data_IF_678007315698
#
_entry.id   IF_678007315698
#
_cell.length_a   1.000
_cell.length_b   1.000
_cell.length_c   1.000
_cell.angle_alpha   90.00
_cell.angle_beta   90.00
_cell.angle_gamma   90.00
#
_symmetry.space_group_name_H-M   'P 1'
#
loop_
_entity.id
_entity.type
_entity.pdbx_description
1 polymer ?
#
# COMPACT_ATOMS: atom_id res chain seq x y z
N UNK A 1 -9.87 -2.17 -20.56
CA UNK A 1 -9.30 -1.07 -19.29
C UNK A 1 -8.57 -1.55 -18.18
N UNK A 2 -7.29 -1.47 -17.89
CA UNK A 2 -6.61 -1.49 -17.22
C UNK A 2 -7.85 -1.21 -15.23
N UNK A 3 -7.11 -1.90 -14.84
CA UNK A 3 -7.77 -2.20 -13.13
C UNK A 3 -6.68 -2.27 -12.30
N UNK A 4 -6.96 -0.64 -11.44
CA UNK A 4 -5.76 -0.57 -10.44
C UNK A 4 -6.45 -0.77 -8.89
N UNK A 5 -5.58 -1.16 -7.73
CA UNK A 5 -5.95 -0.97 -6.93
C UNK A 5 -4.78 0.04 -6.29
N UNK A 6 -5.73 1.29 -5.57
CA UNK A 6 -5.07 2.20 -5.15
C UNK A 6 -5.05 2.66 -3.36
N UNK A 7 -3.74 2.60 -2.85
CA UNK A 7 -3.89 2.52 -2.03
C UNK A 7 -3.58 3.80 -1.46
N UNK A 8 -4.48 4.57 -0.88
CA UNK A 8 -4.36 6.26 -0.11
C UNK A 8 -3.51 5.91 1.21
N UNK A 9 -2.51 6.97 1.50
CA UNK A 9 -2.05 7.22 2.59
C UNK A 9 -2.79 8.80 3.40
N UNK A 10 -2.38 8.26 4.90
CA UNK A 10 -2.90 9.86 5.54
C UNK A 10 -4.46 10.05 5.39
N UNK A 11 -5.28 9.16 5.11
CA UNK A 11 -6.74 8.82 5.26
C UNK A 11 -7.62 8.51 6.39
N UNK A 12 -7.82 9.24 7.20
CA UNK A 12 -8.77 8.61 8.39
C UNK A 12 -7.94 8.77 9.51
N UNK A 13 -7.38 9.24 9.75
CA UNK A 13 -5.96 9.72 10.92
C UNK A 13 -6.11 10.94 11.46
N UNK A 14 -6.29 11.37 12.72
CA UNK A 14 -6.60 12.15 13.78
C UNK A 14 -7.99 13.30 12.92
N UNK A 15 -7.81 14.27 12.93
CA UNK A 15 -8.56 14.96 12.44
C UNK A 15 -9.01 15.08 10.62
N UNK A 16 -8.15 14.24 9.71
CA UNK A 16 -8.20 14.04 8.59
C UNK A 16 -9.68 13.16 8.53
N UNK A 17 -10.89 13.91 7.66
CA UNK A 17 -11.56 12.76 7.10
C UNK A 17 -11.67 12.66 5.64
N UNK A 18 -11.89 11.47 5.51
CA UNK A 18 -11.90 11.32 4.13
C UNK A 18 -13.34 9.88 4.17
N UNK A 19 -14.27 9.87 3.77
CA UNK A 19 -15.70 9.03 3.54
C UNK A 19 -15.52 8.72 2.18
N UNK A 20 -16.15 7.25 2.23
CA UNK A 20 -15.06 6.65 1.04
C UNK A 20 -16.19 7.07 0.27
N UNK A 21 -17.85 7.40 0.58
CA UNK A 21 -18.15 7.47 -0.22
C UNK A 21 -18.05 8.81 -1.45
N UNK A 22 -17.28 9.92 -0.90
CA UNK A 22 -16.94 11.66 -1.36
C UNK A 22 -15.62 11.09 -2.18
N UNK A 23 -14.82 9.72 -1.57
CA UNK A 23 -13.44 9.45 -2.46
C UNK A 23 -14.33 8.77 -3.71
N UNK A 24 -15.29 7.66 -4.06
CA UNK A 24 -15.99 7.75 -5.24
C UNK A 24 -16.28 8.43 -6.02
N UNK A 25 -17.19 9.37 -5.59
CA UNK A 25 -17.78 10.48 -6.41
C UNK A 25 -16.74 11.37 -6.95
N UNK A 26 -15.73 11.62 -6.64
CA UNK A 26 -14.69 12.42 -6.50
C UNK A 26 -13.74 11.44 -7.76
N UNK A 27 -13.72 10.06 -7.71
CA UNK A 27 -12.77 9.90 -8.54
C UNK A 27 -13.98 9.53 -9.75
N UNK A 28 -15.01 9.09 -9.81
CA UNK A 28 -15.88 8.88 -11.05
C UNK A 28 -16.05 10.20 -11.73
N UNK A 29 -15.90 11.69 -11.03
CA UNK A 29 -16.05 12.57 -11.32
C UNK A 29 -15.31 13.06 -12.39
N UNK A 30 -13.90 12.51 -11.87
CA UNK A 30 -12.20 12.52 -12.79
C UNK A 30 -12.18 12.24 -13.86
N UNK A 31 -13.23 10.77 -14.00
CA UNK A 31 -13.40 10.18 -15.14
C UNK A 31 -12.57 8.36 -14.93
N UNK A 32 -12.55 7.91 -13.91
CA UNK A 32 -12.38 6.57 -12.96
C UNK A 32 -13.49 6.16 -13.27
N UNK A 33 -13.42 4.66 -13.89
CA UNK A 33 -15.03 4.08 -13.75
C UNK A 33 -14.44 2.85 -12.76
N UNK A 34 -16.06 1.81 -12.53
CA UNK A 34 -16.03 0.78 -11.92
C UNK A 34 -15.30 1.44 -10.49
N UNK A 35 -15.53 2.30 -9.91
CA UNK A 35 -14.96 2.74 -8.30
C UNK A 35 -15.43 1.73 -7.46
N UNK A 36 -14.10 1.13 -6.57
CA UNK A 36 -14.89 0.55 -5.31
C UNK A 36 -14.23 0.86 -4.62
N UNK A 37 -14.57 0.69 -2.98
CA UNK A 37 -13.38 1.10 -1.49
C UNK A 37 -13.84 -0.15 -0.91
N UNK A 38 -12.63 -0.32 -0.08
CA UNK A 38 -12.52 -1.35 0.84
C UNK A 38 -12.00 -1.06 2.09
N UNK A 39 -13.13 -0.92 3.33
CA UNK A 39 -13.18 -0.33 4.84
C UNK A 39 -12.66 1.29 4.54
N UNK A 40 -11.98 1.96 5.50
CA UNK A 40 -12.19 3.28 5.88
C UNK A 40 -10.58 3.51 5.48
N UNK A 41 -9.63 2.58 5.21
CA UNK A 41 -8.12 2.74 5.26
C UNK A 41 -7.06 3.30 4.00
N UNK A 42 -8.27 3.45 3.36
CA UNK A 42 -7.80 3.94 1.92
C UNK A 42 -7.69 3.05 1.21
N UNK A 43 -8.32 2.12 0.47
CA UNK A 43 -8.38 0.92 -0.06
C UNK A 43 -9.08 1.37 -1.66
N UNK A 44 -8.68 1.35 -2.74
CA UNK A 44 -10.05 1.88 -3.79
C UNK A 44 -9.74 1.06 -4.97
N UNK A 45 -10.47 0.25 -5.64
CA UNK A 45 -10.32 0.09 -7.35
C UNK A 45 -10.86 1.13 -7.68
N UNK A 46 -10.23 1.11 -9.15
CA UNK A 46 -10.77 1.73 -10.09
C UNK A 46 -10.03 1.08 -11.19
N UNK A 47 -10.81 1.87 -12.64
CA UNK A 47 -10.42 1.40 -13.64
C UNK A 47 -10.55 2.63 -14.83
N UNK A 48 -9.45 2.95 -15.70
CA UNK A 48 -9.16 3.78 -16.33
C UNK A 48 -8.22 3.43 -17.84
N UNK A 49 -8.17 4.46 -19.23
CA UNK A 49 -7.84 4.55 -19.86
C UNK A 49 -6.15 4.46 -19.93
N UNK A 50 -5.72 4.91 -18.85
CA UNK A 50 -4.21 5.16 -18.03
C UNK A 50 -3.52 3.82 -18.44
N UNK A 51 -2.38 3.36 -18.76
CA UNK A 51 -1.35 2.07 -18.47
C UNK A 51 -0.69 2.17 -17.48
N UNK A 52 0.09 3.42 -17.45
CA UNK A 52 1.07 3.79 -16.25
C UNK A 52 0.84 3.69 -14.90
N UNK A 53 1.06 2.82 -14.04
CA UNK A 53 0.64 2.73 -12.47
C UNK A 53 1.33 4.38 -12.06
N UNK A 54 2.07 5.25 -12.43
CA UNK A 54 2.51 5.98 -11.72
C UNK A 54 1.48 7.46 -12.50
N UNK A 55 1.00 7.26 -13.83
CA UNK A 55 0.43 8.10 -14.05
C UNK A 55 -1.17 8.25 -13.52
N UNK A 56 -1.45 7.09 -13.09
CA UNK A 56 -2.60 6.80 -12.49
C UNK A 56 -2.24 6.93 -10.90
N UNK A 57 -1.72 6.66 -10.34
CA UNK A 57 -1.24 7.36 -8.69
C UNK A 57 -1.26 8.61 -9.13
N UNK A 58 -0.34 9.37 -9.51
CA UNK A 58 -0.66 10.77 -9.83
C UNK A 58 -2.30 11.76 -9.99
N UNK A 59 -2.35 11.48 -11.23
CA UNK A 59 -4.20 11.73 -11.33
C UNK A 59 -4.99 11.14 -10.14
N UNK A 60 -4.91 10.43 -9.05
CA UNK A 60 -5.95 10.26 -7.79
C UNK A 60 -5.23 11.10 -7.16
N UNK A 61 -4.08 10.93 -6.89
CA UNK A 61 -3.55 11.69 -5.77
C UNK A 61 -3.82 13.60 -6.25
N UNK A 62 -3.49 13.87 -6.97
CA UNK A 62 -4.32 14.93 -7.65
C UNK A 62 -5.84 15.29 -7.68
N UNK A 63 -6.39 14.49 -8.16
CA UNK A 63 -8.68 14.64 -7.59
C UNK A 63 -8.67 14.92 -5.96
N UNK A 64 -8.00 14.03 -5.37
CA UNK A 64 -8.31 13.99 -3.95
C UNK A 64 -7.46 14.33 -3.30
N UNK A 65 -6.36 14.89 -3.49
CA UNK A 65 -5.72 16.37 -2.88
C UNK A 65 -6.52 17.09 -3.10
N UNK A 66 -6.79 17.72 -4.54
CA UNK A 66 -7.61 18.99 -4.35
C UNK A 66 -9.21 19.25 -4.51
N UNK A 67 -9.62 17.62 -4.23
CA UNK A 67 -11.55 17.96 -3.70
C UNK A 67 -10.72 18.26 -1.47
N UNK A 68 -10.31 17.35 -1.38
CA UNK A 68 -10.14 17.18 0.02
C UNK A 68 -9.37 18.27 0.66
N UNK A 69 -8.24 19.16 -0.01
CA UNK A 69 -7.94 20.10 0.71
C UNK A 69 -6.61 19.92 1.19
N UNK A 70 -6.46 18.43 0.98
CA UNK A 70 -4.80 18.43 2.20
C UNK A 70 -4.11 17.38 1.19
N UNK A 71 -2.73 16.59 1.23
CA UNK A 71 -2.05 16.02 0.20
C UNK A 71 -2.51 14.53 1.26
N UNK A 72 -3.05 13.65 -0.01
CA UNK A 72 -2.88 12.09 -0.15
C UNK A 72 -2.24 11.33 -0.75
N UNK A 73 -1.30 10.94 -0.31
CA UNK A 73 -0.25 10.02 -1.00
C UNK A 73 -1.23 8.92 -1.86
N UNK A 74 -0.64 8.53 -2.78
CA UNK A 74 -0.86 7.24 -3.26
C UNK A 74 -0.44 6.56 -4.20
N UNK A 75 -0.15 4.97 -3.57
CA UNK A 75 0.58 4.43 -4.25
C UNK A 75 -0.58 2.95 -4.93
N UNK A 76 -0.28 3.06 -6.39
CA UNK A 76 -1.33 1.92 -7.03
C UNK A 76 -0.55 0.09 -7.57
N UNK A 77 -1.25 -0.54 -7.41
CA UNK A 77 -0.94 -1.90 -8.07
C UNK A 77 -2.12 -2.30 -8.68
N UNK A 78 -1.86 -3.15 -10.07
CA UNK A 78 -2.57 -4.27 -10.26
C UNK A 78 -3.31 -5.00 -9.17
N UNK A 79 -4.56 -5.81 -9.39
CA UNK A 79 -5.30 -6.73 -8.30
C UNK A 79 -4.69 -8.03 -8.65
N UNK A 80 -4.11 -8.09 -9.54
CA UNK A 80 -3.39 -9.30 -9.89
C UNK A 80 -1.94 -8.98 -8.97
N UNK A 81 -0.84 -8.44 -8.89
CA UNK A 81 0.20 -8.13 -8.03
C UNK A 81 -0.21 -8.28 -6.22
N UNK A 82 -1.02 -8.32 -6.00
CA UNK A 82 -1.68 -8.76 -4.48
C UNK A 82 -1.29 -10.40 -4.75
N UNK A 83 -2.34 -10.99 -5.39
CA UNK A 83 -2.19 -12.44 -5.29
C UNK A 83 -0.79 -12.50 -5.69
N UNK A 84 0.34 -12.04 -6.20
CA UNK A 84 1.72 -12.33 -6.20
C UNK A 84 2.42 -12.06 -5.70
N UNK A 85 2.08 -11.05 -4.72
CA UNK A 85 2.00 -10.64 -3.62
C UNK A 85 2.13 -11.54 -2.08
N UNK A 86 0.77 -11.98 -1.96
CA UNK A 86 0.88 -12.69 -0.70
C UNK A 86 0.95 -14.16 -0.92
N UNK A 87 1.02 -15.09 -2.34
CA UNK A 87 1.77 -15.99 -2.17
C UNK A 87 3.60 -15.84 -2.29
N UNK A 88 4.38 -15.10 -2.33
CA UNK A 88 4.97 -14.54 -1.95
C UNK A 88 5.42 -14.86 -0.45
N UNK A 89 4.90 -13.48 -0.16
CA UNK A 89 4.91 -13.37 1.15
C UNK A 89 4.56 -15.16 2.58
N UNK A 90 3.52 -16.08 1.73
CA UNK A 90 2.87 -17.34 2.42
C UNK A 90 4.45 -17.89 2.53
N UNK A 91 5.82 -17.90 1.21
CA UNK A 91 6.84 -18.38 1.17
C UNK A 91 7.78 -17.99 2.09
N UNK A 92 7.68 -17.50 2.78
CA UNK A 92 8.44 -16.68 2.94
C UNK A 92 8.38 -17.80 4.89
N UNK A 93 9.47 -17.36 5.43
CA UNK A 93 9.58 -17.43 7.14
C UNK A 93 8.52 -16.92 7.97
N UNK A 94 7.97 -17.11 8.80
CA UNK A 94 7.37 -16.57 9.42
C UNK A 94 8.03 -16.84 11.14
N UNK A 95 8.97 -15.77 11.81
CA UNK A 95 9.08 -16.03 13.22
C UNK A 95 8.10 -15.60 14.04
N UNK A 96 6.77 -14.88 13.73
CA UNK A 96 5.70 -14.69 14.64
C UNK A 96 4.97 -15.02 14.39
N UNK A 97 4.31 -16.31 14.16
CA UNK A 97 3.01 -16.53 13.71
C UNK A 97 1.77 -16.06 14.54
N UNK A 98 2.14 -15.50 15.58
CA UNK A 98 1.06 -14.77 16.29
C UNK A 98 1.21 -13.61 16.31
N UNK A 99 2.04 -13.24 15.22
CA UNK A 99 2.31 -11.62 15.65
C UNK A 99 1.55 -11.02 14.30
N UNK A 100 1.76 -10.19 13.98
CA UNK A 100 1.74 -9.17 12.82
C UNK A 100 2.22 -9.22 11.67
N UNK A 101 1.93 -9.52 10.38
CA UNK A 101 2.30 -9.08 8.73
C UNK A 101 2.01 -7.75 8.44
N UNK A 102 2.67 -7.06 7.94
CA UNK A 102 2.70 -5.74 7.03
C UNK A 102 2.77 -5.96 6.01
N UNK A 103 2.49 -5.14 4.76
CA UNK A 103 3.65 -4.81 3.86
C UNK A 103 3.45 -3.32 3.12
N UNK A 104 4.81 -2.77 3.50
CA UNK A 104 4.86 -1.34 2.79
C UNK A 104 4.85 -1.37 1.17
N UNK A 105 4.12 -0.93 0.67
CA UNK A 105 3.97 -0.86 -0.89
C UNK A 105 5.12 0.59 -1.34
N UNK A 106 5.74 0.25 -2.44
CA UNK A 106 6.70 0.99 -2.44
C UNK A 106 6.42 1.91 -4.06
N UNK A 107 6.78 3.02 -4.59
CA UNK A 107 6.52 3.47 -5.56
C UNK A 107 7.70 2.67 -6.93
N UNK A 108 9.00 2.58 -6.42
CA UNK A 108 9.39 2.01 -7.37
C UNK A 108 10.40 0.71 -6.16
N UNK A 109 11.17 -0.12 -7.34
CA UNK A 109 12.24 -0.92 -6.74
C UNK A 109 13.40 -0.20 -5.76
N UNK A 110 13.60 -1.02 -4.75
CA UNK A 110 14.49 -0.15 -3.78
C UNK A 110 15.65 -0.75 -4.72
N UNK A 111 16.98 0.17 -4.32
CA UNK A 111 18.30 -0.44 -5.22
C UNK A 111 19.14 -1.33 -4.69
N UNK A 112 19.65 -2.27 -4.97
CA UNK A 112 20.48 -3.59 -4.47
C UNK A 112 20.86 -3.50 -2.74
N UNK A 113 21.38 -1.95 -3.56
CA UNK A 113 21.93 -1.52 -1.60
C UNK A 113 21.01 -1.21 -0.42
N UNK A 114 19.87 -1.08 -0.81
CA UNK A 114 18.58 -0.49 -0.10
C UNK A 114 18.24 -1.87 0.41
N UNK A 115 18.05 -2.88 -0.73
CA UNK A 115 17.75 -4.00 -0.51
C UNK A 115 18.36 -5.07 0.68
N UNK A 116 19.66 -5.08 0.42
CA UNK A 116 20.84 -5.66 1.30
C UNK A 116 20.27 -5.12 3.12
N UNK A 117 20.54 -3.51 2.82
CA UNK A 117 20.29 -3.10 4.37
C UNK A 117 18.71 -3.80 5.16
N UNK A 118 17.43 -3.82 4.03
CA UNK A 118 16.36 -4.06 4.70
C UNK A 118 16.17 -5.47 4.75
N UNK A 119 16.87 -6.68 3.76
CA UNK A 119 17.35 -8.15 4.46
C UNK A 119 17.66 -8.27 5.24
N UNK A 120 18.84 -7.50 6.02
CA UNK A 120 19.67 -7.69 7.25
C UNK A 120 19.19 -7.04 8.48
N UNK A 121 17.94 -6.36 8.21
CA UNK A 121 17.22 -5.22 9.04
C UNK A 121 17.24 -6.20 10.40
N UNK A 122 17.44 -5.81 11.52
CA UNK A 122 17.75 -6.91 12.70
C UNK A 122 17.16 -5.40 14.51
N UNK A 123 16.07 -6.16 13.99
CA UNK A 123 15.51 -5.16 15.84
C UNK A 123 15.06 -6.35 16.31
N UNK A 124 14.49 -6.25 17.76
CA UNK A 124 14.04 -7.24 18.62
C UNK A 124 12.60 -7.22 17.96
N UNK A 125 12.23 -8.62 17.85
CA UNK A 125 9.91 -8.82 17.25
C UNK A 125 10.14 -8.02 16.07
N UNK A 126 11.13 -7.52 14.93
CA UNK A 126 11.27 -7.36 13.65
C UNK A 126 11.61 -8.19 12.88
N UNK A 127 11.08 -8.28 11.73
CA UNK A 127 11.60 -9.33 10.46
C UNK A 127 11.58 -8.39 9.41
N UNK A 128 11.78 -8.65 8.69
CA UNK A 128 11.74 -7.90 7.61
C UNK A 128 11.80 -8.58 6.13
N UNK A 129 11.56 -8.60 4.84
CA UNK A 129 12.31 -9.23 3.40
C UNK A 129 11.69 -7.52 2.72
N UNK A 130 12.68 -7.46 1.60
CA UNK A 130 11.96 -7.09 0.16
C UNK A 130 11.64 -8.35 -0.29
N UNK A 131 10.36 -8.00 -1.20
CA UNK A 131 9.52 -9.08 -2.07
C UNK A 131 9.63 -7.82 -3.31
N UNK A 132 10.21 -7.77 -4.08
CA UNK A 132 10.18 -6.75 -5.50
C UNK A 132 9.83 -5.17 -4.96
N UNK A 133 8.72 -4.63 -5.54
CA UNK A 133 8.18 -3.10 -4.65
C UNK A 133 7.46 -3.30 -3.61
N UNK A 134 8.35 -3.90 -2.85
CA UNK A 134 7.21 -4.13 -0.85
C UNK A 134 8.40 -4.40 -0.09
N UNK A 135 8.47 -3.90 0.94
CA UNK A 135 8.95 -4.26 2.63
C UNK A 135 7.73 -4.94 3.06
N UNK A 136 8.15 -6.41 3.36
CA UNK A 136 7.35 -7.57 4.48
C UNK A 136 7.97 -6.94 5.61
N UNK A 137 7.21 -6.65 6.07
CA UNK A 137 6.99 -6.70 7.93
C UNK A 137 6.55 -7.46 8.70
N UNK A 138 7.71 -8.83 9.28
CA UNK A 138 6.48 -9.44 10.28
C UNK A 138 7.04 -8.91 11.60
N UNK A 139 5.91 -8.68 12.72
CA UNK A 139 5.98 -8.15 14.27
C UNK A 139 5.75 -9.04 14.93
N UNK A 140 6.30 -9.53 16.03
CA UNK A 140 5.98 -9.91 16.90
C UNK A 140 5.90 -9.43 18.32
N UNK A 141 5.74 -7.92 17.96
CA UNK A 141 5.64 -6.73 19.15
C UNK A 141 4.55 -5.69 18.45
N UNK A 142 3.73 -5.02 19.35
CA UNK A 142 2.63 -4.35 19.13
C UNK A 142 3.46 -2.71 17.71
N UNK A 143 2.21 -2.72 16.65
CA UNK A 143 2.78 -2.11 15.78
C UNK A 143 2.97 -0.45 15.99
N UNK A 144 3.01 -0.48 17.14
CA UNK A 144 3.16 1.58 17.63
C UNK A 144 4.29 1.47 18.10
N UNK A 145 5.18 0.19 18.35
CA UNK A 145 6.41 0.39 18.89
C UNK A 145 7.40 -0.35 17.90
N UNK A 146 7.24 -0.63 17.09
CA UNK A 146 7.81 -0.83 15.78
C UNK A 146 8.71 0.26 15.43
N UNK A 147 10.14 -0.25 15.20
CA UNK A 147 11.34 0.79 14.66
C UNK A 147 11.67 1.10 13.18
N UNK A 148 10.92 0.04 12.17
CA UNK A 148 10.75 0.29 10.76
C UNK A 148 10.13 0.78 10.59
N UNK A 149 9.76 2.15 10.34
CA UNK A 149 8.94 3.01 9.95
C UNK A 149 8.69 3.11 8.58
N UNK A 150 7.83 4.03 8.04
CA UNK A 150 7.36 4.48 6.40
C UNK A 150 8.91 5.54 6.55
N UNK A 151 9.09 6.34 7.21
CA UNK A 151 9.64 7.44 7.18
C UNK A 151 11.09 6.33 7.35
N UNK A 152 11.43 5.59 7.79
CA UNK A 152 12.97 5.06 7.56
C UNK A 152 13.20 4.51 6.33
N UNK A 153 11.87 3.45 5.74
CA UNK A 153 11.64 3.01 4.36
C UNK A 153 12.07 4.14 3.58
N UNK A 154 11.18 5.20 3.62
CA UNK A 154 11.80 6.49 2.58
C UNK A 154 13.21 6.95 2.17
N UNK A 155 13.85 6.62 3.79
CA UNK A 155 15.41 7.71 3.57
C UNK A 155 16.12 6.51 2.49
N UNK A 156 15.84 5.23 1.88
CA UNK A 156 16.13 5.17 1.12
C UNK A 156 15.80 4.92 -0.68
N UNK A 157 15.16 6.32 -0.47
CA UNK A 157 14.82 7.02 -2.07
C UNK A 157 13.63 6.45 -2.50
N UNK A 158 12.77 5.95 -1.82
CA UNK A 158 11.29 5.56 -1.98
C UNK A 158 10.13 5.89 -1.76
N UNK A 159 9.07 5.65 -1.83
CA UNK A 159 7.72 5.95 -1.08
C UNK A 159 6.83 5.04 -0.84
N UNK A 160 6.84 5.02 0.76
CA UNK A 160 6.26 3.85 1.24
C UNK A 160 4.55 4.20 1.65
N UNK A 161 4.10 3.00 1.18
CA UNK A 161 2.41 3.13 2.23
C UNK A 161 2.09 1.37 2.75
N UNK A 162 1.84 1.61 3.72
CA UNK A 162 1.70 0.33 4.61
C UNK A 162 0.50 -0.30 4.57
N UNK A 163 0.47 -1.29 4.75
CA UNK A 163 -0.97 -2.09 4.92
C UNK A 163 -1.10 -3.34 5.67
N UNK A 164 -1.70 -3.87 6.30
CA UNK A 164 -2.11 -5.20 7.06
C UNK A 164 -2.41 -6.18 6.02
N UNK A 165 -1.77 -7.07 5.83
CA UNK A 165 -1.23 -8.57 4.74
C UNK A 165 -2.81 -9.27 4.93
N UNK A 166 -3.53 -9.24 6.29
CA UNK A 166 -5.22 -8.85 6.58
C UNK A 166 -5.93 -8.05 5.22
N UNK A 167 -5.15 -7.49 5.45
CA UNK A 167 -6.29 -6.66 4.18
C UNK A 167 -6.13 -6.21 3.15
N UNK A 168 -4.71 -6.69 2.17
CA UNK A 168 -3.98 -7.14 1.20
C UNK A 168 -4.37 -8.72 1.03
N UNK A 169 -4.72 -9.87 1.87
CA UNK A 169 -5.34 -10.68 1.54
C UNK A 169 -6.83 -10.50 1.02
N UNK A 170 -7.41 -9.88 2.17
CA UNK A 170 -8.88 -9.67 1.34
C UNK A 170 -8.88 -9.02 0.50
N UNK A 171 -8.44 -8.18 -0.25
CA UNK A 171 -8.21 -7.11 -1.67
C UNK A 171 -7.93 -8.17 -2.79
N UNK A 172 -7.15 -9.06 -2.15
CA UNK A 172 -6.76 -9.87 -3.11
C UNK A 172 -7.44 -11.02 -3.31
N UNK A 173 -8.19 -11.40 -2.42
CA UNK A 173 -9.49 -12.44 -2.46
C UNK A 173 -10.35 -11.58 -3.25
N UNK A 174 -10.75 -10.32 -3.47
CA UNK A 174 -12.08 -9.65 -3.71
C UNK A 174 -11.88 -9.21 -5.27
N UNK A 175 -10.93 -8.49 -5.28
CA UNK A 175 -10.29 -8.46 -6.84
C UNK A 175 -8.96 -8.68 -7.53
N UNK A 176 -8.61 -10.17 -7.44
CA UNK A 176 -7.62 -10.30 -7.63
C UNK A 176 -7.78 -11.06 -8.89
N UNK A 177 -9.15 -12.23 -9.21
CA UNK A 177 -9.49 -12.65 -10.46
C UNK A 177 -8.70 -14.02 -10.16
#
# INVERSE_FOLDING_TARGET
MPTYVAFLRAVNIGRRQTPMARVRATLEASGFTDVQTYIQTGNVLLTTTARSPEKVAQRVREALSGDFGFDIPVVVRRPRDLVDLVAAVDALPDPFPQGRTYAAFLDQEPSDAATAVLNDWSAPGEWVRVVGRHVVLRLGIPANVVTLTNAKIERFGVIATTRDLTVVRALATRWGG
#
